data_IF_277091072894
#
_entry.id   IF_277091072894
#
_cell.length_a   1.000
_cell.length_b   1.000
_cell.length_c   1.000
_cell.angle_alpha   90.00
_cell.angle_beta   90.00
_cell.angle_gamma   90.00
#
_symmetry.space_group_name_H-M   'P 1'
#
loop_
_entity.id
_entity.type
_entity.pdbx_description
1 polymer ?
#
# COMPACT_ATOMS: atom_id res chain seq x y z
N UNK A 1 4.95 -45.79 -27.11
CA UNK A 1 5.90 -45.21 -25.85
C UNK A 1 5.34 -44.71 -25.00
N UNK A 2 3.68 -44.61 -24.28
CA UNK A 2 3.32 -43.89 -22.96
C UNK A 2 2.52 -44.46 -22.34
N UNK A 3 3.15 -45.01 -21.21
CA UNK A 3 2.86 -45.65 -20.20
C UNK A 3 3.96 -46.41 -19.79
N UNK A 4 4.36 -45.67 -18.22
CA UNK A 4 5.58 -46.09 -16.85
C UNK A 4 5.80 -44.73 -16.75
N UNK A 5 5.16 -44.39 -15.84
CA UNK A 5 5.78 -42.94 -15.25
C UNK A 5 4.58 -42.31 -14.07
N UNK A 6 3.91 -43.17 -12.89
CA UNK A 6 2.50 -42.91 -12.08
C UNK A 6 2.18 -44.45 -11.08
N UNK A 7 3.59 -44.81 -10.42
CA UNK A 7 3.55 -45.56 -9.30
C UNK A 7 4.60 -45.37 -8.49
N UNK A 8 5.71 -44.45 -8.47
CA UNK A 8 6.26 -44.28 -7.47
C UNK A 8 5.85 -43.31 -5.98
N UNK A 9 4.62 -42.59 -6.32
CA UNK A 9 4.56 -41.66 -5.53
C UNK A 9 3.31 -41.63 -4.50
N UNK A 10 2.96 -43.07 -4.00
CA UNK A 10 1.89 -43.74 -3.11
C UNK A 10 2.31 -44.36 -2.01
N UNK A 11 3.51 -44.73 -2.05
CA UNK A 11 3.96 -45.68 -1.28
C UNK A 11 4.87 -44.99 0.02
N UNK A 12 5.37 -43.85 -0.48
CA UNK A 12 6.38 -42.75 0.87
C UNK A 12 5.27 -41.98 1.65
N UNK A 13 4.04 -41.75 1.57
CA UNK A 13 3.09 -41.60 2.60
C UNK A 13 2.46 -42.18 3.84
N UNK A 14 2.68 -43.75 3.63
CA UNK A 14 2.05 -44.75 4.42
C UNK A 14 3.27 -44.90 5.52
N UNK A 15 3.93 -44.67 5.48
CA UNK A 15 5.29 -44.99 6.75
C UNK A 15 5.52 -43.98 7.59
N UNK A 16 5.14 -43.16 7.63
CA UNK A 16 5.17 -41.70 8.90
C UNK A 16 3.47 -41.73 9.44
N UNK A 17 2.92 -42.41 9.66
CA UNK A 17 1.57 -42.61 10.56
C UNK A 17 1.80 -44.06 11.60
N UNK A 18 2.70 -44.54 11.70
CA UNK A 18 3.21 -45.69 12.63
C UNK A 18 3.67 -45.31 13.96
N UNK A 19 4.07 -44.30 14.16
CA UNK A 19 4.85 -44.12 15.38
C UNK A 19 4.28 -42.93 16.18
N UNK A 20 3.00 -42.95 16.58
CA UNK A 20 2.47 -41.83 17.85
C UNK A 20 1.26 -42.99 18.36
N UNK A 21 1.22 -44.50 18.50
CA UNK A 21 0.10 -44.88 19.33
C UNK A 21 1.34 -45.93 20.40
N UNK A 22 1.84 -45.54 21.34
CA UNK A 22 2.36 -46.47 22.44
C UNK A 22 2.28 -45.20 23.92
N UNK A 23 1.61 -46.24 24.58
CA UNK A 23 1.39 -45.84 25.84
C UNK A 23 0.69 -45.19 26.28
N UNK A 24 -0.42 -45.53 26.67
CA UNK A 24 -1.62 -44.91 27.89
C UNK A 24 -1.54 -46.35 28.56
N UNK A 25 -1.12 -47.11 29.21
CA UNK A 25 -1.40 -48.50 30.39
C UNK A 25 -1.57 -47.59 31.60
N UNK A 26 -2.46 -47.35 32.26
CA UNK A 26 -2.61 -47.52 33.63
C UNK A 26 -2.86 -48.65 34.08
N UNK A 27 -1.56 -48.57 35.12
CA UNK A 27 -1.51 -49.57 36.43
C UNK A 27 -1.42 -48.48 37.35
N UNK A 28 -2.15 -48.64 38.35
CA UNK A 28 -2.39 -47.78 39.91
C UNK A 28 -0.89 -48.70 40.88
N UNK A 29 -0.50 -47.32 40.92
CA UNK A 29 0.25 -47.47 41.91
C UNK A 29 -0.05 -46.19 42.86
N UNK A 30 -0.73 -46.20 43.96
CA UNK A 30 -1.04 -44.79 44.52
C UNK A 30 0.05 -44.50 45.97
N UNK A 31 1.24 -43.60 45.48
CA UNK A 31 1.97 -42.79 46.00
C UNK A 31 2.03 -42.01 45.17
N UNK A 32 1.53 -41.00 44.91
CA UNK A 32 2.01 -39.30 44.65
C UNK A 32 2.60 -38.72 46.45
N UNK A 33 4.05 -38.83 45.85
CA UNK A 33 4.63 -37.98 46.70
C UNK A 33 3.82 -36.52 47.45
N UNK A 34 3.56 -36.71 48.86
CA UNK A 34 2.28 -35.18 48.80
C UNK A 34 3.56 -34.22 48.77
N UNK A 35 3.44 -33.47 48.02
CA UNK A 35 3.96 -31.70 47.73
C UNK A 35 4.00 -31.37 48.97
N UNK A 36 5.13 -30.43 49.71
CA UNK A 36 4.63 -29.66 50.90
C UNK A 36 3.03 -28.82 50.34
N UNK A 37 2.14 -28.67 51.45
CA UNK A 37 1.75 -27.22 51.08
C UNK A 37 1.52 -26.36 50.84
N UNK A 38 1.86 -25.30 49.90
CA UNK A 38 2.60 -23.93 49.19
C UNK A 38 0.83 -23.27 50.29
N UNK A 39 1.23 -21.98 50.76
CA UNK A 39 0.55 -21.32 51.05
C UNK A 39 0.63 -19.97 50.74
N UNK A 40 -0.13 -20.17 48.96
CA UNK A 40 0.18 -19.36 48.37
C UNK A 40 -1.40 -18.56 48.25
N UNK A 41 -1.17 -17.54 48.02
CA UNK A 41 -2.56 -16.56 48.36
C UNK A 41 -3.31 -16.74 47.41
N UNK A 42 -2.44 -16.91 46.30
CA UNK A 42 -3.50 -16.75 45.09
C UNK A 42 -3.54 -18.05 44.22
N UNK A 43 -4.50 -18.73 44.21
CA UNK A 43 -4.66 -19.73 43.41
C UNK A 43 -5.31 -20.04 42.10
N UNK A 44 -4.82 -20.83 41.22
CA UNK A 44 -5.55 -21.02 40.02
C UNK A 44 -7.30 -21.42 40.39
N UNK A 45 -8.32 -20.55 39.94
CA UNK A 45 -9.48 -21.73 40.53
C UNK A 45 -9.84 -22.70 39.55
N UNK A 46 -9.35 -23.25 38.93
CA UNK A 46 -8.98 -24.37 37.94
C UNK A 46 -8.62 -25.61 38.48
N UNK A 47 -7.01 -25.40 38.49
CA UNK A 47 -5.96 -26.11 39.01
C UNK A 47 -5.47 -26.17 40.30
N UNK A 48 -5.74 -25.10 41.16
CA UNK A 48 -4.93 -24.91 42.61
C UNK A 48 -4.07 -24.57 42.46
N UNK A 49 -3.20 -24.00 41.37
CA UNK A 49 -1.78 -23.97 41.50
C UNK A 49 -1.42 -22.74 41.91
N UNK A 50 -0.63 -22.13 42.20
CA UNK A 50 0.40 -20.74 42.53
C UNK A 50 -0.04 -19.93 41.06
N UNK A 51 -1.04 -18.54 40.95
CA UNK A 51 -0.86 -17.60 39.94
C UNK A 51 0.10 -16.62 40.13
N UNK A 52 0.76 -16.37 40.85
CA UNK A 52 1.47 -15.02 41.35
C UNK A 52 2.69 -14.99 40.40
N UNK A 53 2.76 -13.87 39.64
CA UNK A 53 3.80 -13.89 39.32
C UNK A 53 5.52 -13.67 39.72
N UNK A 54 4.88 -13.08 40.93
CA UNK A 54 5.81 -12.35 42.17
C UNK A 54 6.19 -13.43 43.30
N UNK A 55 5.57 -14.46 43.40
CA UNK A 55 6.30 -15.36 43.67
C UNK A 55 7.44 -15.85 44.25
N UNK A 56 8.39 -15.40 44.52
CA UNK A 56 9.75 -15.65 44.85
C UNK A 56 10.29 -17.03 45.32
N UNK A 57 9.22 -17.95 45.80
CA UNK A 57 9.83 -19.25 46.93
C UNK A 57 10.36 -19.70 45.68
N UNK A 58 11.81 -20.42 45.97
CA UNK A 58 12.36 -21.25 45.16
C UNK A 58 11.61 -22.77 44.60
N UNK A 59 11.03 -22.73 45.92
CA UNK A 59 10.13 -24.07 45.59
C UNK A 59 8.81 -24.62 44.80
N UNK A 60 8.59 -23.00 44.53
CA UNK A 60 7.28 -22.80 43.79
C UNK A 60 7.22 -23.96 42.52
N UNK A 61 7.65 -25.21 42.51
CA UNK A 61 7.24 -26.16 41.29
C UNK A 61 6.07 -26.39 40.72
N UNK A 62 4.80 -25.73 41.50
CA UNK A 62 3.39 -26.12 41.45
C UNK A 62 3.09 -25.12 40.51
N UNK A 63 3.60 -23.59 39.62
CA UNK A 63 3.20 -23.02 38.72
C UNK A 63 2.38 -23.31 38.13
N UNK A 64 1.18 -22.82 37.77
CA UNK A 64 0.21 -23.30 36.75
C UNK A 64 0.56 -22.50 35.15
N UNK A 65 1.30 -23.39 35.34
CA UNK A 65 2.40 -23.40 33.92
C UNK A 65 1.29 -24.46 32.24
N UNK A 66 0.47 -23.52 32.05
CA UNK A 66 -0.58 -23.93 30.77
C UNK A 66 -1.77 -23.49 30.96
N UNK A 67 -2.38 -23.12 32.16
CA UNK A 67 -3.87 -22.50 31.82
C UNK A 67 -3.30 -20.85 31.36
N UNK A 68 -4.22 -20.39 30.43
CA UNK A 68 -4.70 -19.40 29.73
C UNK A 68 -5.14 -18.55 30.60
N UNK A 69 -4.79 -17.07 31.23
CA UNK A 69 -5.22 -16.01 32.26
C UNK A 69 -7.16 -16.21 31.22
N UNK A 70 -8.28 -16.57 31.73
CA UNK A 70 -9.62 -16.14 31.21
C UNK A 70 -9.60 -14.92 31.01
N UNK A 71 -9.75 -14.77 29.45
CA UNK A 71 -9.93 -13.69 28.39
C UNK A 71 -10.64 -12.86 29.65
N UNK A 72 -10.34 -11.59 29.93
CA UNK A 72 -11.38 -10.86 30.45
C UNK A 72 -12.47 -10.27 29.53
N UNK A 73 -12.04 -10.22 28.37
CA UNK A 73 -13.13 -9.50 27.04
C UNK A 73 -12.91 -10.68 25.79
N UNK A 74 -13.51 -10.53 25.07
CA UNK A 74 -14.13 -11.46 23.54
C UNK A 74 -14.13 -10.29 22.79
N UNK A 75 -12.89 -10.43 21.89
CA UNK A 75 -13.34 -9.04 20.60
C UNK A 75 -13.37 -10.17 19.43
N UNK A 76 -14.77 -9.70 18.52
CA UNK A 76 -15.41 -10.01 17.68
C UNK A 76 -15.36 -9.17 16.51
N UNK A 77 -14.31 -9.45 15.39
CA UNK A 77 -14.28 -8.68 14.47
C UNK A 77 -15.20 -9.16 13.46
N UNK A 78 -15.49 -7.84 12.89
CA UNK A 78 -17.01 -7.80 12.13
C UNK A 78 -16.04 -8.26 10.49
N UNK A 79 -16.53 -9.34 9.84
CA UNK A 79 -16.80 -9.49 8.47
C UNK A 79 -16.96 -7.90 7.74
N UNK A 80 -15.49 -8.22 6.56
CA UNK A 80 -15.20 -7.96 5.67
C UNK A 80 -15.55 -8.63 4.15
N UNK A 81 -16.86 -8.45 4.03
CA UNK A 81 -17.12 -9.90 2.87
C UNK A 81 -16.44 -9.05 1.70
N UNK A 82 -16.40 -10.32 0.66
CA UNK A 82 -15.89 -10.07 -0.58
C UNK A 82 -14.67 -9.50 -1.07
N UNK A 83 -14.31 -8.42 -1.97
CA UNK A 83 -13.29 -7.97 -2.38
C UNK A 83 -13.98 -6.56 -2.64
N UNK A 84 -13.17 -5.97 -1.62
CA UNK A 84 -13.33 -4.32 -1.20
C UNK A 84 -12.55 -3.28 -2.09
N UNK A 85 -13.48 -2.71 -2.80
CA UNK A 85 -13.16 -1.39 -3.92
C UNK A 85 -13.12 -0.42 -2.86
N UNK A 86 -12.61 0.76 -2.73
CA UNK A 86 -12.73 1.53 -2.15
C UNK A 86 -12.84 3.25 -2.75
N UNK A 87 -12.96 2.84 -4.10
CA UNK A 87 -13.28 3.87 -5.34
C UNK A 87 -14.68 4.24 -4.46
N UNK A 88 -14.70 5.50 -5.20
CA UNK A 88 -15.89 6.18 -4.87
C UNK A 88 -17.30 5.72 -6.05
N UNK A 89 -18.59 5.45 -5.81
CA UNK A 89 -19.20 5.25 -7.15
C UNK A 89 -18.95 5.95 -8.20
N UNK A 90 -18.91 7.18 -8.28
CA UNK A 90 -18.61 8.07 -9.79
C UNK A 90 -17.46 7.31 -9.58
N UNK A 91 -16.24 7.21 -9.49
CA UNK A 91 -14.88 6.45 -10.11
C UNK A 91 -15.00 5.22 -10.47
N UNK A 92 -15.78 4.29 -9.74
CA UNK A 92 -16.22 2.88 -10.34
C UNK A 92 -16.75 3.41 -11.47
N UNK A 93 -18.04 4.02 -11.47
CA UNK A 93 -18.90 4.27 -13.30
C UNK A 93 -17.91 4.92 -14.30
N UNK A 94 -16.46 5.89 -13.56
CA UNK A 94 -15.88 6.06 -14.74
C UNK A 94 -15.03 5.06 -15.09
N UNK A 95 -14.81 4.00 -14.56
CA UNK A 95 -13.90 3.24 -14.91
C UNK A 95 -14.47 1.85 -15.19
N UNK A 96 -15.69 1.58 -15.08
CA UNK A 96 -16.46 0.51 -15.82
C UNK A 96 -16.66 1.11 -17.31
N UNK A 97 -16.99 2.86 -17.67
CA UNK A 97 -17.23 3.25 -18.77
C UNK A 97 -16.42 2.58 -20.19
N UNK A 98 -16.74 1.84 -21.20
CA UNK A 98 -15.94 1.45 -22.13
C UNK A 98 -15.59 2.77 -22.94
N UNK A 99 -16.77 3.99 -23.02
CA UNK A 99 -16.62 5.10 -23.42
C UNK A 99 -15.67 6.65 -22.61
N UNK A 100 -15.19 5.69 -21.81
CA UNK A 100 -14.43 6.43 -21.17
C UNK A 100 -13.55 7.92 -21.12
N UNK A 101 -13.20 8.36 -22.83
CA UNK A 101 -12.67 9.47 -23.25
C UNK A 101 -13.67 10.80 -23.22
N UNK A 102 -14.87 10.58 -22.80
CA UNK A 102 -16.20 11.78 -22.07
C UNK A 102 -15.12 12.15 -21.09
N UNK A 103 -15.75 13.50 -20.59
CA UNK A 103 -15.83 13.99 -19.24
C UNK A 103 -16.52 13.81 -18.21
N UNK A 104 -17.54 13.44 -18.45
CA UNK A 104 -18.94 13.14 -17.85
C UNK A 104 -18.66 12.67 -16.84
N UNK A 105 -17.56 12.21 -15.65
CA UNK A 105 -17.82 11.83 -14.48
C UNK A 105 -17.05 12.78 -13.76
N UNK A 106 -16.21 13.76 -14.08
CA UNK A 106 -15.55 14.44 -13.37
C UNK A 106 -14.79 15.67 -14.66
N UNK A 107 -14.38 17.07 -13.98
CA UNK A 107 -14.28 18.29 -14.93
C UNK A 107 -13.32 18.57 -14.35
N UNK A 108 -12.53 18.61 -13.23
CA UNK A 108 -11.17 18.74 -12.84
C UNK A 108 -11.74 20.13 -11.73
N UNK A 109 -12.62 20.60 -11.30
CA UNK A 109 -13.22 21.81 -10.80
C UNK A 109 -13.35 21.56 -9.28
N UNK A 110 -13.32 20.62 -9.28
CA UNK A 110 -13.35 19.74 -7.46
C UNK A 110 -12.69 18.67 -6.79
N UNK A 111 -12.26 18.87 -5.94
CA UNK A 111 -11.68 17.32 -5.54
C UNK A 111 -12.59 16.40 -5.18
N UNK A 112 -12.47 15.47 -5.69
CA UNK A 112 -13.25 13.89 -6.02
C UNK A 112 -11.94 12.98 -6.31
N UNK A 113 -10.58 13.03 -5.76
CA UNK A 113 -9.90 12.21 -6.03
C UNK A 113 -9.63 11.60 -5.18
N UNK A 114 -10.44 11.71 -4.01
CA UNK A 114 -10.24 10.91 -2.73
C UNK A 114 -11.08 9.94 -2.76
N UNK A 115 -10.55 8.68 -1.99
CA UNK A 115 -11.34 7.11 -2.29
C UNK A 115 -11.70 7.30 -0.57
N UNK A 116 -13.23 6.60 -0.67
CA UNK A 116 -13.98 5.46 0.54
C UNK A 116 -12.77 5.75 1.16
N UNK A 117 -13.29 5.56 2.72
CA UNK A 117 -12.83 5.11 3.76
C UNK A 117 -13.43 3.78 4.05
N UNK A 118 -12.65 2.33 4.30
CA UNK A 118 -12.77 1.34 4.89
C UNK A 118 -12.90 1.70 6.13
N UNK A 119 -14.59 0.99 6.20
CA UNK A 119 -14.42 1.00 8.52
C UNK A 119 -13.67 0.00 8.90
N UNK A 120 -13.44 -0.50 9.63
CA UNK A 120 -13.03 -1.95 10.42
C UNK A 120 -13.79 -1.83 11.96
N UNK A 121 -14.04 -2.44 11.82
CA UNK A 121 -15.75 -2.53 13.36
C UNK A 121 -15.13 -4.07 13.94
N UNK A 122 -15.69 -3.87 15.54
CA UNK A 122 -15.37 -5.04 16.38
C UNK A 122 -16.82 -4.79 17.07
N UNK A 123 -17.09 -5.85 17.68
CA UNK A 123 -17.58 -6.13 18.93
C UNK A 123 -17.00 -6.14 20.27
N UNK A 124 -17.06 -6.19 21.53
CA UNK A 124 -15.93 -6.34 22.64
C UNK A 124 -17.01 -6.95 23.96
N UNK A 125 -17.04 -7.90 24.08
CA UNK A 125 -17.74 -8.17 25.37
C UNK A 125 -17.02 -8.86 26.55
N UNK A 126 -17.16 -8.58 28.13
CA UNK A 126 -16.82 -8.64 28.95
C UNK A 126 -17.11 -10.31 29.32
N UNK A 127 -16.29 -10.94 29.51
CA UNK A 127 -16.36 -12.48 29.88
C UNK A 127 -16.31 -12.59 31.25
N UNK A 128 -16.11 -11.65 32.05
CA UNK A 128 -16.06 -11.85 33.25
C UNK A 128 -17.08 -10.60 34.30
N UNK A 129 -17.16 -10.79 35.32
CA UNK A 129 -18.19 -9.90 35.75
C UNK A 129 -16.79 -8.46 36.34
N UNK A 130 -15.80 -9.12 36.59
CA UNK A 130 -14.59 -8.30 37.50
C UNK A 130 -13.63 -7.75 36.42
N UNK A 131 -14.12 -8.06 34.76
CA UNK A 131 -13.13 -7.46 34.01
C UNK A 131 -12.48 -5.87 33.96
N UNK A 132 -11.29 -5.83 34.24
CA UNK A 132 -10.81 -4.25 34.18
C UNK A 132 -11.78 -3.39 32.77
N UNK A 133 -11.46 -2.39 33.17
CA UNK A 133 -12.97 -1.49 31.95
C UNK A 133 -11.42 -1.12 30.78
N UNK A 134 -11.84 -1.56 29.21
CA UNK A 134 -11.28 -0.95 28.29
C UNK A 134 -10.55 0.55 28.46
N UNK A 135 -9.70 1.14 28.19
CA UNK A 135 -9.13 2.39 27.85
C UNK A 135 -9.30 2.75 26.53
N UNK A 136 -8.57 1.62 25.37
CA UNK A 136 -8.35 2.21 24.17
C UNK A 136 -8.54 1.11 23.94
N UNK A 137 -7.99 0.98 22.17
CA UNK A 137 -7.82 0.05 21.06
C UNK A 137 -6.88 0.36 20.35
N UNK A 138 -5.88 -0.72 19.99
CA UNK A 138 -4.73 -0.44 19.14
C UNK A 138 -5.13 -1.36 17.58
N UNK A 139 -5.37 -1.30 16.89
CA UNK A 139 -5.86 -1.65 15.55
C UNK A 139 -4.26 -2.02 14.67
N UNK A 140 -4.07 -3.42 14.57
CA UNK A 140 -3.10 -3.92 13.46
C UNK A 140 -3.72 -4.05 12.37
N UNK A 141 -2.82 -3.13 11.03
CA UNK A 141 -3.44 -4.20 9.97
C UNK A 141 -1.49 -4.32 8.77
N UNK A 142 -2.05 -5.46 8.44
CA UNK A 142 -0.27 -5.42 7.18
C UNK A 142 -0.90 -6.75 6.23
N UNK A 143 -0.03 -6.82 5.12
CA UNK A 143 0.16 -7.55 4.27
C UNK A 143 0.43 -8.91 4.82
N UNK A 144 1.72 -9.23 6.10
CA UNK A 144 2.26 -10.54 6.46
C UNK A 144 1.63 -10.90 7.77
N UNK A 145 1.02 -11.98 7.18
CA UNK A 145 0.46 -12.74 8.45
C UNK A 145 0.91 -13.04 9.59
N UNK A 146 2.17 -12.93 9.70
CA UNK A 146 3.24 -12.61 10.95
C UNK A 146 2.88 -11.73 11.81
N UNK A 147 3.00 -10.20 11.10
CA UNK A 147 2.82 -9.39 12.22
C UNK A 147 4.00 -8.48 12.29
N UNK A 148 4.95 -8.96 11.04
CA UNK A 148 6.56 -8.92 11.63
C UNK A 148 7.04 -7.05 10.38
N UNK A 149 6.03 -7.55 9.77
CA UNK A 149 6.61 -6.67 8.45
C UNK A 149 5.41 -5.69 8.05
N UNK A 150 5.67 -4.29 7.48
CA UNK A 150 4.35 -3.60 6.77
C UNK A 150 3.57 -3.30 7.78
N UNK A 151 3.57 -3.10 9.03
CA UNK A 151 2.64 -2.93 9.96
C UNK A 151 1.94 -1.81 10.45
N UNK A 152 1.07 -1.41 9.80
CA UNK A 152 0.26 -0.24 10.11
C UNK A 152 -0.78 -0.18 11.88
N UNK A 153 0.02 0.78 12.16
CA UNK A 153 -1.03 0.83 14.06
C UNK A 153 -2.28 2.10 14.02
N UNK A 154 -3.55 1.78 14.61
CA UNK A 154 -3.60 3.04 14.69
C UNK A 154 -4.60 2.60 15.91
N UNK A 155 -4.97 3.60 16.91
CA UNK A 155 -5.50 3.73 17.49
C UNK A 155 -6.96 4.31 17.68
N UNK A 156 -7.48 3.70 18.72
CA UNK A 156 -9.00 4.19 18.33
C UNK A 156 -10.25 4.05 20.08
N UNK A 157 -10.87 4.98 20.50
CA UNK A 157 -11.59 4.82 21.76
C UNK A 157 -13.02 4.56 21.48
N UNK A 158 -13.25 4.31 20.05
CA UNK A 158 -14.52 3.71 19.89
C UNK A 158 -14.55 2.02 19.16
N UNK A 159 -15.48 1.58 19.40
CA UNK A 159 -15.32 0.16 18.74
C UNK A 159 -14.96 0.26 16.70
N UNK A 160 -14.61 1.02 16.41
CA UNK A 160 -14.19 0.95 15.31
C UNK A 160 -13.00 2.13 14.76
N UNK A 161 -12.55 1.59 13.54
CA UNK A 161 -11.22 2.64 12.60
C UNK A 161 -11.52 2.53 11.35
N UNK A 162 -11.18 3.64 10.70
CA UNK A 162 -11.60 4.10 8.96
C UNK A 162 -9.93 3.76 8.78
N UNK A 163 -9.88 2.87 7.91
CA UNK A 163 -8.50 3.19 6.79
C UNK A 163 -8.99 3.40 5.34
N UNK A 164 -7.65 3.50 4.95
CA UNK A 164 -7.86 4.19 3.37
C UNK A 164 -6.69 4.20 2.41
N UNK A 165 -6.39 4.55 1.42
CA UNK A 165 -5.04 3.91 0.77
C UNK A 165 -4.42 2.99 0.47
N UNK A 166 -5.80 2.00 1.04
CA UNK A 166 -4.77 0.65 0.77
C UNK A 166 -4.48 -0.03 -1.02
N UNK A 167 -3.20 -0.69 -0.53
CA UNK A 167 -3.12 -1.19 -1.94
C UNK A 167 -4.35 -2.22 -2.59
N UNK A 168 -4.67 -2.03 -4.03
CA UNK A 168 -5.47 -3.26 -4.63
C UNK A 168 -4.78 -4.22 -4.88
N UNK A 169 -5.90 -5.10 -5.40
CA UNK A 169 -5.35 -6.45 -5.66
C UNK A 169 -4.62 -7.29 -4.41
N UNK A 170 -4.90 -6.47 -2.97
CA UNK A 170 -4.23 -7.42 -1.94
C UNK A 170 -4.69 -7.82 -0.97
N UNK A 171 -4.06 -8.86 -0.32
CA UNK A 171 -4.81 -9.63 0.83
C UNK A 171 -4.12 -8.72 2.03
N UNK A 172 -5.03 -8.43 2.74
CA UNK A 172 -4.34 -7.88 4.63
C UNK A 172 -5.04 -8.82 5.74
N UNK A 173 -4.49 -8.52 6.45
CA UNK A 173 -4.41 -9.56 8.02
C UNK A 173 -4.77 -8.07 8.77
N UNK A 174 -5.45 -8.79 9.82
CA UNK A 174 -5.73 -7.49 10.67
C UNK A 174 -6.52 -8.24 11.95
N UNK A 175 -6.18 -7.27 13.29
CA UNK A 175 -6.52 -7.70 14.28
C UNK A 175 -6.47 -6.75 15.47
N UNK A 176 -7.34 -6.53 16.32
CA UNK A 176 -7.61 -5.72 17.58
C UNK A 176 -6.98 -6.05 18.66
N UNK A 177 -6.43 -4.85 19.60
CA UNK A 177 -6.03 -5.01 20.80
C UNK A 177 -6.89 -4.53 21.76
N UNK A 178 -7.60 -3.98 22.76
CA UNK A 178 -8.29 -3.73 23.65
C UNK A 178 -7.18 -3.72 24.55
N UNK A 179 -6.61 -2.48 24.90
CA UNK A 179 -5.54 -2.07 26.30
C UNK A 179 -7.13 -1.74 27.61
N UNK A 180 -6.47 -2.60 28.53
CA UNK A 180 -7.18 -2.53 29.84
C UNK A 180 -6.64 -1.74 30.42
N UNK A 181 -7.36 -1.43 31.78
CA UNK A 181 -6.78 -0.43 33.30
C UNK A 181 -6.40 -1.45 33.83
N UNK A 182 -4.73 -0.90 34.45
CA UNK A 182 -3.83 -1.60 34.88
C UNK A 182 -2.76 -2.20 34.03
N UNK A 183 -3.26 -1.64 32.80
CA UNK A 183 -1.78 -2.22 31.55
C UNK A 183 -2.25 -3.65 30.99
N UNK A 184 -3.05 -4.43 31.32
CA UNK A 184 -3.18 -5.83 30.72
C UNK A 184 -3.76 -5.17 29.26
N UNK A 185 -3.93 -6.58 28.38
CA UNK A 185 -4.03 -6.13 27.04
C UNK A 185 -4.97 -8.23 26.72
N UNK A 186 -6.09 -7.62 26.05
CA UNK A 186 -6.48 -8.32 25.29
C UNK A 186 -6.50 -8.75 23.46
N UNK A 187 -6.64 -9.55 22.88
CA UNK A 187 -6.51 -9.43 21.61
C UNK A 187 -7.04 -10.04 20.97
N UNK A 188 -7.54 -9.96 19.91
CA UNK A 188 -8.67 -10.76 19.01
C UNK A 188 -8.11 -11.52 18.03
N UNK A 189 -9.05 -12.77 17.51
CA UNK A 189 -8.10 -13.43 16.57
C UNK A 189 -7.64 -13.11 15.15
N UNK A 190 -6.98 -13.00 14.09
CA UNK A 190 -6.71 -12.42 13.35
C UNK A 190 -7.87 -12.39 11.95
N UNK A 191 -8.33 -11.71 11.44
CA UNK A 191 -9.45 -11.41 10.53
C UNK A 191 -8.54 -11.05 9.20
N UNK A 192 -8.89 -11.32 8.18
CA UNK A 192 -8.55 -11.02 6.45
C UNK A 192 -9.79 -10.36 5.95
N UNK A 193 -8.78 -9.52 5.21
CA UNK A 193 -9.65 -8.72 4.01
C UNK A 193 -8.68 -8.61 2.72
N UNK A 194 -9.47 -8.80 1.07
CA UNK A 194 -9.05 -8.71 -0.02
C UNK A 194 -9.45 -7.49 -0.57
N UNK A 195 -8.24 -6.50 -1.10
CA UNK A 195 -9.39 -5.58 -1.71
C UNK A 195 -9.32 -5.81 -3.46
N UNK A 196 -9.88 -5.45 -4.25
CA UNK A 196 -10.18 -5.53 -5.45
C UNK A 196 -9.40 -5.08 -6.67
N UNK A 197 -9.26 -5.53 -7.69
CA UNK A 197 -8.35 -5.15 -8.70
C UNK A 197 -8.68 -3.78 -9.58
N UNK A 198 -9.32 -3.36 -9.22
CA UNK A 198 -9.29 -2.14 -10.11
C UNK A 198 -8.54 -1.13 -9.61
N UNK A 199 -7.74 -0.97 -10.89
CA UNK A 199 -7.05 0.44 -10.73
C UNK A 199 -7.55 1.79 -11.07
N UNK A 200 -6.63 2.81 -10.83
CA UNK A 200 -5.51 3.14 -10.41
C UNK A 200 -5.89 2.58 -8.51
N UNK A 201 -4.83 2.71 -7.98
CA UNK A 201 -4.74 2.95 -6.95
C UNK A 201 -4.81 4.31 -6.11
N UNK A 202 -5.51 5.02 -6.20
CA UNK A 202 -6.11 6.15 -5.29
C UNK A 202 -5.47 6.64 -4.13
N UNK A 203 -5.10 7.44 -3.12
CA UNK A 203 -4.38 7.99 -2.27
C UNK A 203 -4.84 8.94 -1.57
N UNK A 204 -5.32 8.90 -0.51
CA UNK A 204 -5.81 10.42 0.48
C UNK A 204 -4.59 10.81 1.10
N UNK A 205 -4.47 11.95 1.05
CA UNK A 205 -3.44 13.14 1.28
C UNK A 205 -3.92 13.95 1.81
N UNK A 206 -3.71 13.95 2.99
CA UNK A 206 -4.51 15.66 3.35
C UNK A 206 -3.86 16.70 3.03
N UNK A 207 -4.60 17.93 2.10
CA UNK A 207 -3.94 18.79 1.53
C UNK A 207 -3.06 19.08 0.10
N UNK A 208 -3.09 17.79 -0.35
CA UNK A 208 -2.75 17.22 -1.87
C UNK A 208 -3.43 16.79 -2.70
N UNK A 209 -3.93 17.93 -4.10
CA UNK A 209 -4.75 16.60 -5.52
C UNK A 209 -3.96 15.44 -5.91
N UNK A 210 -4.91 14.94 -6.56
CA UNK A 210 -4.85 14.00 -7.62
C UNK A 210 -3.27 12.91 -7.47
N UNK A 211 -3.43 12.77 -6.19
CA UNK A 211 -2.47 11.48 -5.39
C UNK A 211 -2.65 10.27 -5.78
N UNK A 212 -1.99 8.90 -6.44
CA UNK A 212 -2.10 8.24 -6.97
C UNK A 212 -0.38 7.55 -6.96
N UNK A 213 -0.86 6.31 -6.72
CA UNK A 213 0.33 4.75 -7.01
C UNK A 213 0.50 4.60 -8.56
N UNK A 214 1.53 4.68 -9.35
CA UNK A 214 1.72 3.90 -10.95
C UNK A 214 1.00 2.70 -10.42
N UNK A 215 1.46 2.25 -9.69
CA UNK A 215 1.55 0.45 -9.33
C UNK A 215 0.22 -0.15 -9.21
N UNK A 216 -0.29 -1.69 -9.52
CA UNK A 216 -1.41 -2.04 -9.49
C UNK A 216 -2.12 -1.76 -10.94
N UNK A 217 -1.47 -1.62 -11.99
CA UNK A 217 -2.34 -1.89 -13.35
C UNK A 217 -1.58 -2.61 -14.00
N UNK A 218 -2.39 -3.88 -14.25
CA UNK A 218 -1.69 -5.05 -15.31
C UNK A 218 -1.29 -5.00 -16.54
N UNK A 219 -0.21 -5.54 -16.78
CA UNK A 219 0.75 -5.47 -18.21
C UNK A 219 -0.23 -5.79 -19.01
N UNK A 220 0.50 -6.27 -20.47
CA UNK A 220 -0.24 -6.99 -21.97
C UNK A 220 0.08 -8.65 -21.24
N UNK A 221 1.38 -8.86 -20.61
CA UNK A 221 1.79 -9.81 -20.29
C UNK A 221 0.87 -10.57 -19.25
N UNK A 222 0.58 -9.58 -18.46
CA UNK A 222 -0.42 -10.69 -17.18
C UNK A 222 0.25 -9.99 -15.97
N UNK A 223 1.12 -9.63 -16.21
CA UNK A 223 2.32 -8.98 -14.82
C UNK A 223 1.40 -7.83 -14.21
N UNK A 224 1.69 -7.52 -12.84
CA UNK A 224 1.07 -6.21 -12.19
C UNK A 224 2.07 -5.38 -12.19
N UNK A 225 2.45 -3.59 -12.43
CA UNK A 225 3.34 -3.24 -11.87
C UNK A 225 3.31 -2.80 -10.44
N UNK A 226 4.46 -2.62 -9.82
CA UNK A 226 4.35 -3.04 -8.53
C UNK A 226 4.02 -1.57 -7.55
N UNK A 227 3.18 -1.95 -6.59
CA UNK A 227 2.77 -0.76 -5.42
C UNK A 227 3.27 -0.58 -5.10
N UNK A 228 3.36 0.94 -4.31
CA UNK A 228 4.34 1.53 -3.67
C UNK A 228 5.62 2.19 -3.03
N UNK A 229 5.96 1.98 -4.85
CA UNK A 229 7.43 2.39 -5.46
C UNK A 229 7.08 3.99 -5.91
N UNK A 230 6.33 4.06 -6.68
CA UNK A 230 6.30 5.47 -7.57
C UNK A 230 4.55 6.56 -7.33
N UNK A 231 5.00 7.16 -6.43
CA UNK A 231 3.22 7.86 -6.51
C UNK A 231 3.22 9.24 -7.68
N UNK A 232 2.26 9.76 -8.02
CA UNK A 232 1.98 11.00 -8.86
C UNK A 232 1.31 11.44 -7.93
N UNK A 233 1.34 12.97 -8.71
CA UNK A 233 0.56 14.25 -7.27
C UNK A 233 0.77 15.48 -8.11
N UNK A 234 -0.37 16.37 -7.31
CA UNK A 234 -0.06 17.64 -8.06
C UNK A 234 0.75 18.61 -7.02
N UNK A 235 1.11 19.56 -6.56
CA UNK A 235 2.43 20.17 -6.20
C UNK A 235 1.70 20.26 -4.71
N UNK A 236 3.36 20.23 -3.72
CA UNK A 236 2.93 20.00 -2.58
C UNK A 236 2.96 21.43 -1.50
N UNK A 237 3.54 22.22 -1.94
CA UNK A 237 3.73 23.26 -1.44
C UNK A 237 3.18 24.49 -2.00
N UNK A 238 2.57 25.77 -1.79
CA UNK A 238 2.45 26.92 -2.09
C UNK A 238 2.66 27.45 -3.32
N UNK A 239 1.36 27.27 -4.19
CA UNK A 239 2.28 28.61 -5.81
C UNK A 239 1.36 29.52 -5.77
N UNK A 240 2.01 30.50 -6.09
CA UNK A 240 1.68 32.16 -6.22
C UNK A 240 0.70 32.02 -7.22
N UNK A 241 0.75 31.30 -8.42
CA UNK A 241 0.06 31.23 -9.60
C UNK A 241 -1.51 30.72 -10.16
N UNK A 242 -1.77 30.64 -8.90
CA UNK A 242 -3.10 29.37 -9.37
C UNK A 242 -4.28 29.74 -8.26
N UNK A 243 -5.52 29.65 -9.12
CA UNK A 243 -6.94 29.35 -8.48
C UNK A 243 -6.90 28.69 -7.76
N UNK A 244 -6.23 27.37 -7.62
CA UNK A 244 -6.00 26.25 -6.98
C UNK A 244 -5.43 26.41 -5.79
N UNK A 245 -5.71 26.71 -4.49
CA UNK A 245 -4.72 26.11 -3.24
C UNK A 245 -4.92 24.97 -2.93
N UNK A 246 -3.41 24.58 -2.99
CA UNK A 246 -3.16 23.07 -2.69
C UNK A 246 -1.43 23.23 -1.83
N UNK A 247 -1.83 22.92 -0.59
CA UNK A 247 -0.72 23.00 0.33
C UNK A 247 -0.98 22.02 1.45
N UNK A 248 0.43 20.79 1.31
CA UNK A 248 0.19 19.58 1.58
C UNK A 248 0.01 20.31 3.59
N UNK A 249 -0.67 19.40 4.44
CA UNK A 249 -0.70 20.13 5.64
C UNK A 249 0.34 18.62 6.50
N UNK A 250 0.57 19.13 7.82
CA UNK A 250 1.55 18.12 8.50
C UNK A 250 0.57 17.12 8.60
N UNK A 251 -0.45 16.54 8.78
CA UNK A 251 -1.09 15.02 8.15
C UNK A 251 -0.87 14.88 7.17
N UNK A 252 -1.15 15.16 6.34
CA UNK A 252 -0.51 14.99 4.77
C UNK A 252 1.12 14.57 4.73
N UNK A 253 1.91 15.17 5.75
CA UNK A 253 3.21 15.10 5.49
C UNK A 253 3.31 13.68 6.05
N UNK A 254 2.64 13.54 7.64
CA UNK A 254 3.14 12.52 8.27
C UNK A 254 2.58 10.93 7.34
N UNK A 255 2.10 11.09 6.68
CA UNK A 255 1.00 10.35 6.05
C UNK A 255 2.17 9.65 4.84
N UNK A 256 2.50 10.56 4.39
CA UNK A 256 3.69 10.25 3.34
C UNK A 256 4.93 9.88 3.74
N UNK A 257 4.95 10.55 4.53
CA UNK A 257 6.39 10.12 5.64
C UNK A 257 6.07 8.45 5.90
N UNK A 258 5.63 8.46 6.98
CA UNK A 258 5.12 6.89 7.86
C UNK A 258 4.38 6.21 7.18
N UNK A 259 3.42 6.11 5.89
CA UNK A 259 2.88 5.41 5.86
C UNK A 259 2.98 5.03 4.30
N UNK A 260 2.96 6.18 3.43
CA UNK A 260 4.36 5.83 2.14
C UNK A 260 5.67 5.51 1.90
N UNK A 261 5.98 5.82 3.22
CA UNK A 261 7.52 6.03 3.17
C UNK A 261 8.12 6.92 2.08
N UNK A 262 7.91 7.73 1.53
CA UNK A 262 8.35 8.47 0.70
C UNK A 262 10.15 8.96 0.64
N UNK A 263 10.75 8.84 0.17
CA UNK A 263 12.28 8.97 0.33
C UNK A 263 12.56 10.06 -0.46
N UNK A 264 12.31 10.20 -1.98
CA UNK A 264 12.41 11.19 -2.84
C UNK A 264 10.67 12.10 -3.42
N UNK A 265 11.60 13.14 -3.37
CA UNK A 265 10.42 14.11 -3.95
C UNK A 265 11.13 14.64 -5.68
N UNK A 266 10.61 14.26 -6.77
CA UNK A 266 10.94 15.16 -8.16
C UNK A 266 9.70 15.74 -8.34
N UNK A 267 10.45 17.19 -8.74
CA UNK A 267 9.58 18.40 -9.17
C UNK A 267 9.59 18.73 -10.33
N UNK A 268 8.83 18.49 -11.54
CA UNK A 268 8.69 19.01 -12.51
C UNK A 268 8.00 20.23 -13.07
N UNK A 269 8.14 21.12 -12.00
CA UNK A 269 7.66 22.47 -12.17
C UNK A 269 9.16 23.71 -12.28
N UNK A 270 8.96 24.64 -12.62
CA UNK A 270 9.43 25.50 -13.78
C UNK A 270 9.50 26.49 -12.64
N UNK A 271 10.68 26.93 -12.09
CA UNK A 271 11.26 28.31 -11.12
C UNK A 271 11.03 29.51 -11.84
N UNK A 272 11.62 29.45 -13.20
CA UNK A 272 11.49 30.74 -14.53
C UNK A 272 9.97 31.23 -14.17
N UNK A 273 8.61 30.50 -14.32
CA UNK A 273 7.71 30.46 -13.69
C UNK A 273 6.66 30.74 -12.94
N UNK A 274 7.59 31.03 -12.05
CA UNK A 274 7.18 31.24 -10.97
C UNK A 274 6.30 30.32 -9.95
N UNK A 275 6.27 29.18 -10.53
CA UNK A 275 5.77 27.72 -10.44
C UNK A 275 5.91 27.20 -8.62
N UNK A 276 6.65 27.26 -8.21
CA UNK A 276 7.56 26.56 -7.47
C UNK A 276 7.51 28.17 -5.81
N UNK A 277 6.46 28.98 -6.31
CA UNK A 277 6.07 29.45 -4.72
C UNK A 277 7.35 30.03 -4.37
N UNK A 278 8.39 30.13 -4.69
CA UNK A 278 9.74 30.45 -3.83
C UNK A 278 10.73 29.50 -4.63
N UNK A 279 12.46 29.78 -4.57
CA UNK A 279 13.16 29.11 -4.61
C UNK A 279 13.05 27.95 -3.25
N UNK A 280 12.83 26.76 -3.14
CA UNK A 280 12.90 26.13 -2.59
C UNK A 280 14.17 24.74 -2.79
N UNK A 281 14.82 24.99 -2.39
CA UNK A 281 15.99 23.60 -2.61
C UNK A 281 15.91 22.34 -1.52
N UNK A 282 14.69 22.66 -0.95
CA UNK A 282 14.31 21.08 -0.21
C UNK A 282 13.27 20.82 -0.07
N UNK A 283 12.59 19.37 0.08
CA UNK A 283 11.59 19.01 -0.09
C UNK A 283 10.19 19.66 0.91
N UNK A 284 9.07 20.52 0.74
CA UNK A 284 8.13 20.55 1.55
C UNK A 284 7.62 19.50 2.40
N UNK A 285 7.95 18.10 2.38
CA UNK A 285 7.45 16.96 3.01
C UNK A 285 9.30 16.44 4.37
N UNK A 286 10.41 17.81 4.03
CA UNK A 286 11.32 17.77 5.29
C UNK A 286 12.83 17.16 4.15
N UNK A 287 13.52 17.41 5.35
CA UNK A 287 15.10 17.83 4.98
C UNK A 287 15.37 15.48 4.64
N UNK A 288 14.82 15.11 5.25
CA UNK A 288 14.76 13.71 5.28
C UNK A 288 14.41 13.05 3.85
N UNK A 289 13.69 13.70 3.38
CA UNK A 289 13.39 13.58 1.78
C UNK A 289 14.46 14.05 0.75
N UNK A 290 15.04 13.37 -0.06
CA UNK A 290 15.88 13.73 -1.11
C UNK A 290 14.52 14.79 -2.46
N UNK A 291 15.41 16.00 -2.42
CA UNK A 291 14.39 17.10 -3.55
C UNK A 291 15.03 16.69 -4.97
N UNK A 292 14.72 16.72 -5.80
CA UNK A 292 15.10 16.65 -7.36
C UNK A 292 14.62 16.90 -8.22
N UNK A 293 14.81 18.20 -8.48
CA UNK A 293 14.22 19.25 -9.44
C UNK A 293 14.70 19.03 -10.98
N UNK A 294 13.45 19.00 -11.21
CA UNK A 294 13.65 18.42 -13.04
C UNK A 294 12.63 19.42 -14.15
N UNK A 295 12.92 20.95 -13.91
CA UNK A 295 12.04 21.34 -14.41
C UNK A 295 11.99 21.00 -16.37
N UNK A 296 10.39 21.02 -16.23
CA UNK A 296 10.05 20.84 -17.65
C UNK A 296 9.28 21.94 -17.68
N UNK A 297 9.56 22.30 -19.36
CA UNK A 297 8.44 23.37 -20.25
C UNK A 297 7.47 22.73 -20.88
N UNK A 298 6.00 23.19 -20.30
CA UNK A 298 5.04 22.67 -21.10
C UNK A 298 4.50 24.06 -22.15
N UNK A 299 5.04 24.66 -22.45
CA UNK A 299 4.73 25.71 -23.42
C UNK A 299 5.12 25.18 -24.65
N UNK A 300 5.90 23.96 -24.95
CA UNK A 300 6.19 23.12 -26.19
C UNK A 300 5.58 22.48 -26.91
N UNK A 301 5.32 22.71 -28.08
CA UNK A 301 4.53 21.73 -28.73
C UNK A 301 4.67 20.20 -28.66
N UNK A 302 5.82 19.62 -28.34
CA UNK A 302 5.78 18.43 -28.33
C UNK A 302 6.88 18.11 -26.50
N UNK A 303 5.70 17.60 -25.80
CA UNK A 303 6.45 17.93 -24.49
C UNK A 303 7.71 17.06 -24.10
N UNK A 304 8.14 15.59 -25.39
CA UNK A 304 9.28 15.01 -25.14
C UNK A 304 10.19 15.63 -25.87
N UNK A 305 10.20 16.07 -27.49
CA UNK A 305 11.58 16.90 -27.68
C UNK A 305 11.66 18.14 -26.59
N UNK A 306 11.15 18.88 -26.65
CA UNK A 306 11.04 20.23 -25.94
C UNK A 306 11.50 20.10 -24.30
N UNK A 307 12.06 18.93 -23.51
CA UNK A 307 12.16 18.23 -22.45
C UNK A 307 13.24 17.51 -22.56
N UNK A 308 13.74 16.95 -23.43
CA UNK A 308 14.49 15.62 -23.97
C UNK A 308 15.68 15.45 -22.74
N UNK A 309 16.31 16.61 -22.03
CA UNK A 309 17.48 16.79 -21.19
C UNK A 309 16.96 16.47 -19.64
N UNK A 310 15.56 17.14 -19.67
CA UNK A 310 15.30 16.74 -18.35
C UNK A 310 14.43 15.49 -18.24
N UNK A 311 13.55 14.65 -19.16
CA UNK A 311 13.81 13.41 -19.62
C UNK A 311 14.89 12.69 -19.17
N UNK A 312 15.81 12.73 -19.82
CA UNK A 312 17.20 11.99 -19.58
C UNK A 312 17.49 11.85 -17.95
N UNK A 313 17.47 12.92 -17.69
CA UNK A 313 17.80 13.30 -15.96
C UNK A 313 16.72 12.46 -15.10
N UNK A 314 15.23 12.25 -15.22
CA UNK A 314 14.23 11.25 -14.63
C UNK A 314 14.46 10.43 -14.70
N UNK A 315 14.90 9.86 -15.91
CA UNK A 315 14.61 8.37 -16.34
C UNK A 315 16.01 8.22 -15.51
N UNK A 316 17.35 8.73 -15.30
CA UNK A 316 18.74 8.34 -14.57
C UNK A 316 17.83 8.21 -13.18
N UNK A 317 17.29 8.99 -12.57
CA UNK A 317 16.79 8.84 -10.84
C UNK A 317 15.59 8.09 -10.81
N UNK A 318 14.82 7.76 -11.74
CA UNK A 318 13.70 6.42 -11.90
C UNK A 318 15.15 4.86 -11.87
N UNK A 319 15.43 5.44 -12.26
CA UNK A 319 17.02 3.75 -12.76
C UNK A 319 17.59 3.54 -11.08
N UNK A 320 17.24 4.18 -10.04
CA UNK A 320 18.08 4.24 -8.84
C UNK A 320 16.82 3.84 -7.93
N UNK A 321 17.44 2.31 -7.28
CA UNK A 321 16.23 1.89 -6.58
C UNK A 321 16.15 2.47 -5.03
N UNK A 322 17.78 3.32 -4.74
CA UNK A 322 17.82 4.37 -3.61
C UNK A 322 16.83 5.57 -3.41
N UNK A 323 16.27 5.60 -4.68
CA UNK A 323 14.83 6.81 -4.73
C UNK A 323 13.74 6.81 -4.07
N UNK A 324 13.20 5.03 -4.23
CA UNK A 324 12.27 4.49 -3.87
C UNK A 324 11.64 4.19 -2.32
N UNK A 325 11.02 4.93 -1.60
CA UNK A 325 9.37 5.17 -2.90
C UNK A 325 9.43 6.71 -3.36
N UNK A 326 9.34 6.84 -4.25
CA UNK A 326 9.32 7.74 -5.04
C UNK A 326 8.06 8.98 -5.25
N UNK A 327 8.05 9.88 -4.78
CA UNK A 327 6.80 10.98 -5.64
C UNK A 327 7.37 12.02 -6.48
N UNK A 328 6.68 11.91 -7.57
CA UNK A 328 6.77 13.06 -8.17
C UNK A 328 5.42 13.97 -8.88
N UNK A 329 5.81 15.09 -9.30
CA UNK A 329 4.67 15.80 -9.62
C UNK A 329 4.90 17.14 -10.45
N UNK A 330 3.79 17.85 -10.70
CA UNK A 330 4.31 19.54 -11.29
C UNK A 330 3.37 20.36 -10.97
N UNK A 331 2.92 21.40 -11.22
CA UNK A 331 1.74 21.91 -10.59
C UNK A 331 0.50 21.51 -10.32
N UNK A 332 -0.23 21.05 -11.10
CA UNK A 332 -0.99 19.88 -10.92
C UNK A 332 -1.47 18.51 -10.96
N UNK A 333 -0.40 17.59 -11.22
CA UNK A 333 -0.37 16.54 -11.14
C UNK A 333 -0.87 16.04 -12.39
N UNK A 334 -0.88 16.54 -13.41
CA UNK A 334 -1.54 16.26 -15.14
C UNK A 334 -0.97 16.03 -15.83
N UNK A 335 -0.22 17.11 -16.62
CA UNK A 335 -0.17 17.39 -17.73
C UNK A 335 1.40 16.67 -18.11
N UNK A 336 2.90 17.49 -17.47
CA UNK A 336 4.10 17.09 -17.09
C UNK A 336 4.18 15.36 -16.23
N UNK A 337 3.32 15.54 -15.00
CA UNK A 337 3.44 14.67 -14.39
C UNK A 337 2.80 13.11 -15.40
N UNK A 338 1.71 13.74 -16.36
CA UNK A 338 1.10 12.54 -16.89
C UNK A 338 1.46 12.08 -18.24
N UNK A 339 2.69 13.27 -18.92
CA UNK A 339 3.80 12.55 -19.59
C UNK A 339 4.68 11.69 -19.09
N UNK A 340 5.21 11.54 -17.95
CA UNK A 340 6.42 10.80 -16.84
C UNK A 340 5.50 9.44 -16.55
N UNK A 341 4.21 9.19 -16.10
CA UNK A 341 3.43 8.54 -15.60
C UNK A 341 3.11 7.53 -17.31
N UNK A 342 2.92 8.37 -18.18
CA UNK A 342 2.63 7.35 -19.30
C UNK A 342 4.10 6.88 -19.89
N UNK A 343 5.03 7.57 -19.84
CA UNK A 343 6.29 6.81 -20.68
C UNK A 343 6.39 5.41 -19.53
N UNK A 344 6.73 5.45 -17.84
CA UNK A 344 6.81 4.82 -17.42
C UNK A 344 6.05 3.84 -17.56
N UNK A 345 4.28 3.57 -17.59
CA UNK A 345 3.59 2.70 -17.43
C UNK A 345 3.40 1.63 -18.71
N UNK A 346 3.98 2.73 -20.02
CA UNK A 346 4.29 2.22 -21.23
C UNK A 346 5.14 1.30 -21.55
N UNK A 347 6.30 1.78 -20.75
CA UNK A 347 7.61 1.09 -20.68
C UNK A 347 7.77 0.32 -20.19
N UNK A 348 6.53 0.01 -18.99
CA UNK A 348 6.21 -1.76 -18.74
C UNK A 348 5.18 -2.12 -19.12
N UNK A 349 4.93 -2.07 -20.14
CA UNK A 349 3.73 -2.68 -20.89
C UNK A 349 2.69 -2.31 -20.50
N UNK A 350 1.92 -1.35 -19.56
CA UNK A 350 0.79 -1.17 -19.32
C UNK A 350 0.03 -0.78 -20.90
N UNK A 351 -0.97 -1.35 -21.10
CA UNK A 351 -2.13 -1.32 -22.27
C UNK A 351 -2.84 0.34 -22.50
N UNK A 352 -2.21 0.95 -23.66
CA UNK A 352 -2.81 2.52 -24.41
C UNK A 352 -3.88 2.88 -23.73
N UNK A 353 -5.21 2.09 -23.35
CA UNK A 353 -6.68 2.41 -23.12
C UNK A 353 -6.10 2.75 -21.26
N UNK A 354 -5.41 1.89 -20.90
CA UNK A 354 -5.49 1.97 -19.29
C UNK A 354 -4.76 2.38 -19.19
N UNK A 355 -3.42 3.24 -19.89
CA UNK A 355 -2.98 4.59 -19.59
C UNK A 355 -3.72 6.03 -19.53
N UNK A 356 -4.70 5.77 -20.82
CA UNK A 356 -5.70 6.93 -21.08
C UNK A 356 -6.58 7.38 -19.72
N UNK A 357 -7.05 5.95 -19.15
CA UNK A 357 -7.66 6.04 -18.00
C UNK A 357 -6.84 6.30 -16.71
N UNK A 358 -5.72 5.76 -16.33
CA UNK A 358 -5.11 7.37 -15.65
C UNK A 358 -4.99 8.28 -15.83
N UNK A 359 -4.66 8.71 -17.23
CA UNK A 359 -4.70 9.88 -17.04
C UNK A 359 -5.91 10.51 -16.92
N UNK A 360 -7.03 10.46 -17.13
CA UNK A 360 -8.34 11.00 -17.11
C UNK A 360 -8.79 10.87 -15.58
N UNK A 361 -8.17 9.70 -15.10
CA UNK A 361 -8.19 9.88 -13.14
C UNK A 361 -7.77 11.57 -12.85
N UNK A 362 -7.37 11.79 -13.34
CA UNK A 362 -7.13 13.58 -13.02
C UNK A 362 -7.87 14.70 -13.11
N UNK A 363 -9.05 14.49 -13.71
CA UNK A 363 -9.90 15.17 -14.04
C UNK A 363 -10.90 14.87 -12.46
N UNK A 364 -10.47 13.53 -11.49
CA UNK A 364 -11.21 14.10 -10.06
C UNK A 364 -10.23 14.74 -9.23
N UNK A 365 -9.35 14.89 -9.70
CA UNK A 365 -8.49 15.97 -8.71
C UNK A 365 -9.23 17.48 -8.86
N UNK A 366 -8.84 18.74 -7.85
CA UNK A 366 -9.12 19.69 -8.48
C UNK A 366 -7.93 20.48 -9.22
N UNK A 367 -7.87 20.39 -10.35
CA UNK A 367 -7.30 20.79 -11.50
C UNK A 367 -7.12 21.70 -12.32
N UNK A 368 -7.76 22.94 -11.94
CA UNK A 368 -8.65 23.85 -12.70
C UNK A 368 -9.39 23.89 -14.21
N UNK A 369 -9.57 22.44 -14.46
CA UNK A 369 -10.57 22.34 -15.57
C UNK A 369 -10.19 20.65 -16.12
N UNK A 370 -11.39 20.33 -16.98
CA UNK A 370 -11.15 19.26 -17.54
C UNK A 370 -10.00 19.24 -18.19
N UNK A 371 -9.92 17.55 -18.50
CA UNK A 371 -8.79 17.04 -19.74
C UNK A 371 -9.42 16.01 -20.50
N UNK A 372 -8.67 15.60 -21.69
CA UNK A 372 -9.37 14.82 -22.37
C UNK A 372 -8.25 13.93 -22.94
N UNK A 373 -8.54 12.61 -23.55
CA UNK A 373 -7.28 11.83 -24.21
C UNK A 373 -6.91 12.62 -25.79
N UNK A 374 -7.34 13.77 -25.97
CA UNK A 374 -7.05 14.46 -26.92
C UNK A 374 -5.73 15.31 -26.91
N UNK A 375 -5.49 15.65 -25.62
CA UNK A 375 -4.39 16.80 -25.27
C UNK A 375 -3.54 16.07 -24.98
N UNK A 376 -3.43 14.71 -24.93
CA UNK A 376 -2.17 13.81 -24.85
C UNK A 376 -1.80 13.09 -26.28
N UNK A 377 -2.90 12.81 -27.13
CA UNK A 377 -2.32 12.72 -28.09
C UNK A 377 -1.66 13.18 -29.36
N UNK A 378 -2.07 14.54 -29.37
CA UNK A 378 -1.72 15.61 -29.92
C UNK A 378 0.17 15.85 -28.97
N UNK A 379 0.29 16.06 -28.50
CA UNK A 379 1.24 16.27 -26.94
C UNK A 379 2.21 15.23 -27.26
N UNK A 380 2.42 13.74 -27.19
CA UNK A 380 3.34 12.95 -26.91
C UNK A 380 3.00 11.75 -27.81
N UNK A 381 1.57 11.53 -27.34
CA UNK A 381 1.35 9.93 -27.42
C UNK A 381 1.37 9.62 -28.80
N UNK A 382 1.10 10.69 -29.93
CA UNK A 382 1.74 10.48 -31.55
C UNK A 382 2.79 9.85 -32.12
N UNK A 383 3.82 11.12 -31.37
CA UNK A 383 5.22 11.12 -31.24
C UNK A 383 5.63 9.71 -30.64
N UNK A 384 5.04 9.39 -29.79
CA UNK A 384 5.73 7.47 -29.32
C UNK A 384 5.36 6.63 -30.10
N UNK A 385 4.09 6.68 -30.97
CA UNK A 385 3.67 5.77 -31.25
C UNK A 385 4.11 5.51 -33.17
N UNK A 386 4.86 6.65 -33.56
CA UNK A 386 5.72 6.81 -34.72
C UNK A 386 7.09 6.15 -34.30
N UNK A 387 7.19 6.07 -33.08
CA UNK A 387 8.67 5.24 -32.93
C UNK A 387 8.61 3.38 -33.42
N UNK A 388 9.64 3.33 -33.60
CA UNK A 388 9.79 1.44 -34.10
C UNK A 388 9.28 0.78 -33.05
N UNK A 389 9.13 -0.18 -33.15
CA UNK A 389 8.51 -1.13 -32.45
C UNK A 389 6.80 -1.48 -33.04
N UNK A 390 6.23 -3.15 -32.34
CA UNK A 390 5.22 -3.56 -32.36
C UNK A 390 4.26 -3.68 -31.74
N UNK A 391 4.76 -3.23 -30.63
CA UNK A 391 3.78 -2.86 -29.17
C UNK A 391 4.23 -1.52 -28.55
N UNK A 392 2.87 -1.05 -27.79
CA UNK A 392 3.66 0.58 -27.19
C UNK A 392 4.67 0.09 -26.13
N UNK A 393 4.57 -0.96 -25.65
CA UNK A 393 6.20 -1.04 -24.70
C UNK A 393 7.52 -0.69 -25.76
N UNK A 394 7.65 -1.61 -26.91
CA UNK A 394 8.67 -1.28 -27.70
C UNK A 394 8.94 -0.03 -28.39
N UNK A 395 7.56 0.93 -28.49
CA UNK A 395 7.48 1.59 -28.96
C UNK A 395 8.43 2.98 -28.37
N UNK A 396 7.70 2.87 -26.94
CA UNK A 396 8.60 3.24 -25.79
C UNK A 396 9.40 3.62 -25.36
N UNK A 397 9.96 1.97 -25.47
CA UNK A 397 11.40 2.39 -25.51
C UNK A 397 12.23 2.97 -26.54
N UNK A 398 11.67 2.82 -27.73
CA UNK A 398 12.62 3.30 -28.77
C UNK A 398 12.75 4.48 -28.80
N UNK A 399 11.40 5.19 -28.78
CA UNK A 399 11.31 6.38 -28.29
C UNK A 399 12.49 7.14 -27.22
N UNK A 400 12.48 6.50 -26.09
CA UNK A 400 12.89 7.04 -24.96
C UNK A 400 14.20 6.50 -25.26
N UNK A 401 15.01 5.88 -25.65
CA UNK A 401 16.48 5.68 -26.63
C UNK A 401 16.91 6.68 -27.56
N UNK A 402 15.94 7.06 -28.69
CA UNK A 402 15.82 8.12 -29.15
C UNK A 402 16.04 9.70 -28.45
N UNK A 403 15.47 9.41 -27.68
CA UNK A 403 15.62 11.47 -26.95
C UNK A 403 16.69 10.98 -25.84
N UNK A 404 17.98 10.41 -26.17
CA UNK A 404 18.83 10.30 -25.44
C UNK A 404 18.73 9.22 -24.05
N UNK A 405 17.92 8.54 -23.40
CA UNK A 405 17.77 7.65 -22.05
C UNK A 405 18.79 6.40 -22.33
N UNK A 406 19.76 6.37 -22.01
CA UNK A 406 20.31 5.32 -21.92
C UNK A 406 19.83 3.80 -21.44
N UNK A 407 20.36 2.85 -22.53
CA UNK A 407 19.06 1.40 -22.03
C UNK A 407 19.04 1.03 -21.17
N UNK A 408 20.52 0.58 -20.68
CA UNK A 408 20.64 0.31 -18.98
C UNK A 408 19.61 1.31 -17.99
N UNK A 409 19.13 2.51 -18.13
CA UNK A 409 18.07 3.14 -17.65
C UNK A 409 17.00 2.50 -17.68
N UNK A 410 16.26 2.04 -18.59
CA UNK A 410 15.18 1.95 -19.07
C UNK A 410 14.87 0.48 -18.83
N UNK A 411 15.55 -0.29 -18.43
CA UNK A 411 15.86 -1.75 -18.06
C UNK A 411 16.12 -1.90 -16.93
N UNK A 412 16.62 -0.88 -15.79
CA UNK A 412 16.66 -1.14 -14.82
C UNK A 412 15.00 -0.27 -14.16
N UNK A 413 14.66 0.83 -14.66
CA UNK A 413 13.24 1.33 -14.71
C UNK A 413 11.82 -0.44 -14.32
N UNK A 414 11.96 -0.58 -15.82
CA UNK A 414 11.29 -1.80 -15.70
C UNK A 414 11.65 -3.28 -15.02
N UNK A 415 12.88 -3.35 -14.56
CA UNK A 415 12.93 -4.18 -13.18
C UNK A 415 12.59 -3.53 -11.60
N UNK A 416 12.76 -2.35 -11.55
CA UNK A 416 12.57 -1.81 -10.04
C UNK A 416 10.87 -2.25 -10.33
N UNK A 417 10.17 -1.66 -11.12
CA UNK A 417 8.63 -1.43 -12.05
C UNK A 417 7.64 -2.86 -11.50
N UNK A 418 8.12 -3.92 -12.48
CA UNK A 418 7.67 -4.98 -12.98
C UNK A 418 8.00 -6.09 -11.84
N UNK A 419 9.86 -6.00 -11.14
CA UNK A 419 10.56 -7.22 -10.68
C UNK A 419 11.15 -8.18 -11.74
N UNK A 420 10.58 -8.19 -13.27
CA UNK A 420 11.11 -9.04 -14.31
C UNK A 420 12.41 -8.22 -14.79
N UNK A 421 13.72 -9.14 -14.60
CA UNK A 421 14.78 -8.76 -14.86
C UNK A 421 15.12 -9.11 -16.13
N UNK A 422 15.15 -7.72 -17.04
CA UNK A 422 15.36 -7.94 -18.20
C UNK A 422 16.82 -7.73 -18.65
N UNK A 423 17.34 -9.34 -19.24
CA UNK A 423 18.55 -9.17 -19.83
C UNK A 423 19.77 -9.80 -18.57
N UNK A 424 19.79 -11.02 -18.35
CA UNK A 424 21.05 -11.71 -18.19
C UNK A 424 21.72 -12.48 -19.40
#
# INVERSE_FOLDING_TARGET
MKKFIRIASVILCAMLLSALLFACNDNGNTDKPQLPEHDCNHTCPVCNLCVDPTCTEKDCANKCSGHVTPTAYKISLDFVGGKVDLHTELQQQCLDDTLYMTTSYANGSKELSKTNELKLAWKTEAVTDNANTVIDYTVKLTTDPTFNKDVWTFSSFDNDVNVHSLKIATKYYWRVTANLDGGATETSDISVLVTAECGPRMINVDGVTNVRDLGGWQTTDGTRVKQGLLYRCGRLNKSSSTTVRVEITDKGKDFMLDYLGVKSEMDLRMVSNNEVGGLTYTSPLGESVKYLPCPMDYNTSNLIIGNHEQIVRIFRYLADPSMYPMIFHCNIGTDRTGLIAFLVGGLCGVPEDTLYRDYLMSNFGNIGGSRTVFTIQDNYVYYIKESDGETLAEKTYNCLLATGVPAEHLDAVIGIMTGVAIGA
#
